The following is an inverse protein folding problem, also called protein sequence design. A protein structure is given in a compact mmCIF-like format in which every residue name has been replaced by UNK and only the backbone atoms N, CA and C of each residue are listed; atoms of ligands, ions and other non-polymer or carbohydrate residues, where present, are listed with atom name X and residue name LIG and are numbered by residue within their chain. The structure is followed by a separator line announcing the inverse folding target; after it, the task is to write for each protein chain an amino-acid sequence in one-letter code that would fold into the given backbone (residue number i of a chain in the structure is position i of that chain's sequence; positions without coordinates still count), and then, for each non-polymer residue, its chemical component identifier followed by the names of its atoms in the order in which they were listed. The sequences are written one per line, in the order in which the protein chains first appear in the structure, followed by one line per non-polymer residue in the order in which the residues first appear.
data_IF_947048699856
#
_entry.id   IF_947048699856
#
_cell.length_a   1.000
_cell.length_b   1.000
_cell.length_c   1.000
_cell.angle_alpha   90.00
_cell.angle_beta   90.00
_cell.angle_gamma   90.00
#
_symmetry.space_group_name_H-M   'P 1'
#
loop_
_entity.id
_entity.type
_entity.pdbx_description
1 polymer ?
#
# COMPACT_ATOMS: atom_id res chain seq x y z
N UNK A 1 -5.99 25.27 12.62
CA UNK A 1 -6.52 25.83 13.57
C UNK A 1 -7.37 25.49 14.68
N UNK A 2 -6.83 24.38 15.71
CA UNK A 2 -7.44 23.48 16.27
C UNK A 2 -7.74 24.24 17.26
N UNK A 3 -8.75 23.65 17.74
CA UNK A 3 -9.80 24.52 19.24
C UNK A 3 -8.99 24.75 20.46
N UNK A 4 -8.44 25.66 20.91
CA UNK A 4 -8.20 25.30 22.56
C UNK A 4 -9.76 25.54 22.93
N UNK A 5 -10.22 24.45 22.83
CA UNK A 5 -11.35 24.16 23.61
C UNK A 5 -10.75 24.10 25.20
N UNK A 6 -10.90 24.95 25.88
CA UNK A 6 -10.69 23.96 27.20
C UNK A 6 -12.17 23.92 27.94
N UNK A 7 -12.30 22.28 27.88
CA UNK A 7 -13.93 22.30 28.68
C UNK A 7 -13.45 23.27 30.03
N UNK A 8 -14.69 23.69 29.98
CA UNK A 8 -14.53 24.52 31.33
C UNK A 8 -15.29 23.65 32.35
N UNK A 9 -14.93 23.36 33.24
CA UNK A 9 -15.56 22.85 34.66
C UNK A 9 -16.84 23.80 35.01
N UNK A 10 -17.90 22.52 34.98
CA UNK A 10 -19.26 23.41 34.98
C UNK A 10 -19.32 22.64 36.99
N UNK A 11 -19.69 23.86 37.52
CA UNK A 11 -19.68 23.56 38.89
C UNK A 11 -20.91 22.90 39.52
N UNK A 12 -21.70 22.81 38.40
CA UNK A 12 -23.41 22.31 38.82
C UNK A 12 -23.36 20.77 38.39
N UNK A 13 -22.81 19.60 38.51
CA UNK A 13 -22.79 18.37 38.08
C UNK A 13 -23.44 17.45 39.47
N UNK A 14 -24.31 16.91 39.43
CA UNK A 14 -25.63 17.05 40.68
C UNK A 14 -25.33 16.06 41.45
N UNK A 15 -24.20 15.20 41.22
CA UNK A 15 -23.87 14.61 42.28
C UNK A 15 -21.70 14.00 42.29
N UNK A 16 -21.73 13.73 42.57
CA UNK A 16 -20.26 12.73 43.08
C UNK A 16 -19.73 11.78 42.54
N UNK A 17 -21.01 10.86 41.56
CA UNK A 17 -20.58 9.78 40.69
C UNK A 17 -20.87 10.79 39.51
N UNK A 18 -21.28 11.65 38.89
CA UNK A 18 -21.51 12.47 37.60
C UNK A 18 -19.68 13.11 38.17
N UNK A 19 -19.01 13.95 38.82
CA UNK A 19 -17.83 14.35 38.74
C UNK A 19 -16.83 13.55 39.06
N UNK A 20 -16.72 12.41 39.19
CA UNK A 20 -16.16 10.83 38.83
C UNK A 20 -15.69 10.99 37.61
N UNK A 21 -17.02 10.52 36.67
CA UNK A 21 -16.79 10.35 35.73
C UNK A 21 -16.62 11.13 34.65
N UNK A 22 -16.66 12.77 34.68
CA UNK A 22 -16.42 13.46 34.39
C UNK A 22 -14.97 13.80 34.49
N UNK A 23 -14.00 13.65 35.75
CA UNK A 23 -12.43 14.07 35.39
C UNK A 23 -12.05 12.36 34.67
N UNK A 24 -12.45 11.36 35.10
CA UNK A 24 -11.86 10.13 34.23
C UNK A 24 -12.41 10.88 33.02
N UNK A 25 -13.39 11.14 32.12
CA UNK A 25 -13.39 11.78 31.03
C UNK A 25 -12.36 13.03 30.66
N UNK A 26 -11.86 13.90 31.62
CA UNK A 26 -11.06 15.13 31.41
C UNK A 26 -9.50 14.20 31.39
N UNK A 27 -9.24 13.58 32.39
CA UNK A 27 -7.58 12.90 32.43
C UNK A 27 -7.78 11.83 31.13
N UNK A 28 -8.61 11.45 30.54
CA UNK A 28 -8.39 10.37 28.77
C UNK A 28 -8.16 11.22 27.27
N UNK A 29 -9.17 12.65 27.75
CA UNK A 29 -9.40 14.14 26.56
C UNK A 29 -7.62 14.63 26.64
N UNK A 30 -7.22 14.74 27.77
CA UNK A 30 -5.70 15.42 27.88
C UNK A 30 -4.68 14.69 27.62
N UNK A 31 -5.01 13.25 28.11
CA UNK A 31 -4.20 11.92 27.45
C UNK A 31 -4.03 11.89 25.75
N UNK A 32 -5.22 12.01 25.09
CA UNK A 32 -5.41 12.29 23.79
C UNK A 32 -4.98 13.55 23.32
N UNK A 33 -4.97 14.78 23.87
CA UNK A 33 -4.60 15.97 23.31
C UNK A 33 -2.78 16.04 23.65
N UNK A 34 -2.17 15.20 24.85
CA UNK A 34 -0.96 15.13 24.66
C UNK A 34 -0.28 13.88 22.95
N UNK A 35 -0.96 13.27 23.06
CA UNK A 35 -0.67 12.56 21.67
C UNK A 35 -0.68 13.06 21.03
N UNK A 36 -1.65 13.63 20.54
CA UNK A 36 -2.11 14.68 19.60
C UNK A 36 -0.64 15.32 19.07
N UNK A 37 -0.85 16.30 19.92
CA UNK A 37 0.65 17.74 20.25
C UNK A 37 1.44 16.57 20.02
N UNK A 38 2.29 15.44 20.65
CA UNK A 38 3.26 14.57 20.66
C UNK A 38 3.84 14.32 18.81
N UNK A 39 2.71 13.81 18.00
CA UNK A 39 2.48 13.61 16.78
C UNK A 39 2.61 15.18 15.79
N UNK A 40 1.64 15.78 16.06
CA UNK A 40 1.45 16.91 15.40
C UNK A 40 3.23 17.45 15.59
N UNK A 41 3.98 17.80 16.53
CA UNK A 41 5.37 18.40 16.95
C UNK A 41 6.38 17.55 16.03
N UNK A 42 6.00 16.24 15.52
CA UNK A 42 6.65 15.50 14.82
C UNK A 42 6.41 14.74 13.38
N UNK A 43 5.49 15.79 13.17
CA UNK A 43 4.96 15.64 11.65
C UNK A 43 4.13 14.41 11.27
N UNK A 44 3.47 14.39 12.25
CA UNK A 44 2.35 13.19 11.80
C UNK A 44 2.85 11.48 11.40
N UNK A 45 4.00 11.41 12.58
CA UNK A 45 4.63 9.76 11.84
C UNK A 45 3.99 8.93 11.92
N UNK A 46 2.78 8.34 12.79
CA UNK A 46 1.66 7.64 12.97
C UNK A 46 0.78 7.63 12.09
N UNK A 47 0.57 8.90 11.44
CA UNK A 47 -0.73 9.21 10.33
C UNK A 47 -0.11 8.40 9.06
N UNK A 48 1.34 9.25 8.96
CA UNK A 48 1.78 8.62 7.60
C UNK A 48 2.26 7.41 8.04
N UNK A 49 2.16 6.59 8.57
CA UNK A 49 2.94 4.65 8.97
C UNK A 49 1.55 4.46 8.45
N UNK A 50 0.41 4.72 8.74
CA UNK A 50 -1.16 4.16 8.82
C UNK A 50 -1.32 4.24 7.10
N UNK A 51 -1.27 5.80 6.70
CA UNK A 51 -1.67 6.02 5.35
C UNK A 51 -0.75 5.17 4.11
N UNK A 52 0.57 4.85 4.35
CA UNK A 52 1.42 4.40 3.75
C UNK A 52 0.88 2.84 3.74
N UNK A 53 0.70 1.91 5.04
CA UNK A 53 -0.09 0.54 4.72
C UNK A 53 -1.09 -0.05 4.05
N UNK A 54 -2.40 1.47 4.69
CA UNK A 54 -3.66 1.75 3.66
C UNK A 54 -3.24 1.66 2.47
N UNK A 55 -2.66 2.58 1.80
CA UNK A 55 -2.12 2.62 0.60
C UNK A 55 -2.07 1.29 -0.37
N UNK A 56 -0.89 0.96 0.56
CA UNK A 56 -0.07 -0.33 -0.15
C UNK A 56 -0.88 -1.73 -0.19
N UNK A 57 -1.88 -1.64 1.04
CA UNK A 57 -3.46 -3.00 0.37
C UNK A 57 -4.12 -2.33 -0.37
N UNK A 58 -4.51 -1.20 -0.52
CA UNK A 58 -5.84 -1.08 -1.70
C UNK A 58 -4.77 -1.54 -3.10
N UNK A 59 -3.34 -0.95 -4.02
CA UNK A 59 -2.67 -1.32 -4.63
C UNK A 59 -2.75 -2.86 -4.56
N UNK A 60 -2.57 -3.81 -3.74
CA UNK A 60 -2.52 -5.46 -3.56
C UNK A 60 -3.93 -5.64 -3.47
N UNK A 61 -4.77 -5.26 -3.71
CA UNK A 61 -6.52 -5.31 -3.84
C UNK A 61 -6.83 -5.07 -5.05
N UNK A 62 -6.49 -3.65 -5.08
CA UNK A 62 -7.07 -3.00 -6.69
C UNK A 62 -6.06 -4.44 -7.72
N UNK A 63 -4.69 -4.77 -7.98
CA UNK A 63 -4.45 -5.64 -9.01
C UNK A 63 -4.81 -7.26 -8.74
N UNK A 64 -5.27 -7.59 -7.12
CA UNK A 64 -6.17 -9.02 -6.98
C UNK A 64 -7.44 -8.90 -8.08
N UNK A 65 -8.34 -7.60 -7.88
CA UNK A 65 -9.70 -7.67 -7.92
C UNK A 65 -9.45 -7.49 -10.01
N UNK A 66 -8.70 -6.82 -10.60
CA UNK A 66 -8.27 -6.91 -11.84
C UNK A 66 -7.93 -8.00 -12.24
N UNK A 67 -7.40 -9.24 -12.00
CA UNK A 67 -6.97 -10.18 -12.26
C UNK A 67 -7.89 -11.42 -12.10
N UNK A 68 -8.59 -11.23 -10.75
CA UNK A 68 -10.16 -11.73 -10.37
C UNK A 68 -11.31 -11.57 -11.97
N UNK A 69 -11.40 -10.78 -11.89
CA UNK A 69 -12.28 -9.59 -12.76
C UNK A 69 -12.17 -10.49 -14.68
N UNK A 70 -10.63 -10.45 -14.55
CA UNK A 70 -10.09 -11.44 -16.10
C UNK A 70 -10.63 -12.87 -15.80
N UNK A 71 -9.93 -13.60 -14.89
CA UNK A 71 -10.69 -15.12 -14.93
C UNK A 71 -11.90 -15.33 -14.62
N UNK A 72 -12.55 -14.19 -13.97
CA UNK A 72 -14.31 -14.64 -14.42
C UNK A 72 -14.49 -13.85 -15.73
N UNK A 73 -13.87 -13.51 -16.63
CA UNK A 73 -14.72 -12.79 -17.86
C UNK A 73 -13.80 -13.69 -18.97
N UNK A 74 -12.86 -14.38 -18.49
CA UNK A 74 -11.59 -15.16 -19.70
C UNK A 74 -12.04 -16.51 -18.81
N UNK A 75 -12.78 -17.14 -18.95
CA UNK A 75 -12.24 -18.80 -18.20
C UNK A 75 -10.99 -19.56 -19.10
N UNK A 76 -10.62 -19.30 -20.26
CA UNK A 76 -9.72 -19.85 -20.80
C UNK A 76 -8.43 -19.27 -20.53
N UNK A 77 -8.83 -18.46 -19.75
CA UNK A 77 -6.96 -18.16 -19.32
C UNK A 77 -6.53 -19.16 -18.39
N UNK A 78 -7.40 -20.19 -17.41
CA UNK A 78 -7.15 -21.07 -16.65
C UNK A 78 -7.09 -22.26 -17.77
N UNK A 79 -7.14 -22.25 -19.21
CA UNK A 79 -5.87 -23.65 -19.83
C UNK A 79 -4.88 -22.95 -20.30
N UNK A 80 -4.29 -22.23 -20.16
CA UNK A 80 -2.91 -21.59 -20.05
C UNK A 80 -1.97 -22.13 -19.49
N UNK A 81 -0.54 -22.65 -19.65
CA UNK A 81 0.01 -23.13 -19.00
C UNK A 81 0.98 -22.94 -17.59
N UNK A 82 0.57 -21.67 -17.61
CA UNK A 82 0.34 -20.79 -16.40
C UNK A 82 -0.29 -21.65 -14.93
N UNK A 83 -1.55 -22.18 -15.48
CA UNK A 83 -3.07 -22.79 -14.06
C UNK A 83 -2.41 -24.41 -14.25
N UNK A 84 -1.99 -24.89 -15.15
CA UNK A 84 -2.47 -26.12 -15.78
C UNK A 84 -1.58 -27.20 -14.34
N UNK A 85 -0.95 -26.61 -13.10
CA UNK A 85 0.30 -27.19 -12.18
C UNK A 85 -1.30 -26.57 -11.00
N UNK A 86 -2.02 -25.84 -11.12
CA UNK A 86 -2.48 -26.02 -9.43
C UNK A 86 -3.76 -27.04 -9.17
N UNK A 87 -3.52 -27.08 -8.14
CA UNK A 87 -3.86 -28.06 -7.55
C UNK A 87 -5.19 -27.75 -6.62
N UNK A 88 -6.53 -27.64 -6.22
CA UNK A 88 -7.35 -27.37 -5.78
C UNK A 88 -8.19 -28.42 -5.23
N UNK A 89 -8.50 -28.20 -3.60
CA UNK A 89 -9.44 -28.92 -3.38
C UNK A 89 -10.82 -29.05 -3.73
N UNK A 90 -11.23 -30.07 -4.56
CA UNK A 90 -12.65 -29.61 -4.99
C UNK A 90 -14.11 -29.40 -4.05
N UNK A 91 -13.64 -30.26 -2.99
CA UNK A 91 -14.53 -29.35 -1.71
C UNK A 91 -14.66 -28.15 -1.46
N UNK A 92 -13.15 -27.59 -1.33
CA UNK A 92 -13.54 -25.87 -1.22
C UNK A 92 -13.67 -25.03 -2.15
N UNK A 93 -13.16 -25.44 -3.77
CA UNK A 93 -13.71 -25.17 -4.50
C UNK A 93 -15.39 -24.81 -4.73
N UNK A 94 -16.07 -26.19 -4.99
CA UNK A 94 -17.48 -26.06 -5.10
C UNK A 94 -18.55 -24.79 -4.10
N UNK A 95 -18.12 -24.98 -2.62
CA UNK A 95 -18.80 -24.51 -1.84
C UNK A 95 -18.89 -22.62 -2.05
N UNK A 96 -17.59 -22.61 -2.52
CA UNK A 96 -17.46 -21.10 -2.93
C UNK A 96 -18.26 -20.16 -4.11
N UNK A 97 -18.65 -18.81 -4.12
CA UNK A 97 -19.18 -18.28 -5.01
C UNK A 97 -18.17 -18.17 -6.06
N UNK A 98 -18.71 -17.50 -7.36
CA UNK A 98 -17.84 -17.81 -8.65
C UNK A 98 -16.50 -16.50 -8.85
N UNK A 99 -16.45 -15.58 -7.96
CA UNK A 99 -15.12 -14.75 -7.34
C UNK A 99 -14.48 -15.53 -6.74
N UNK A 100 -15.16 -15.53 -5.20
CA UNK A 100 -14.39 -16.23 -4.61
C UNK A 100 -13.62 -17.47 -4.82
N UNK A 101 -13.88 -18.44 -6.02
CA UNK A 101 -13.18 -19.34 -6.67
C UNK A 101 -12.18 -19.04 -7.44
N UNK A 102 -12.06 -18.01 -7.96
CA UNK A 102 -11.30 -17.54 -8.72
C UNK A 102 -10.11 -16.43 -8.13
N UNK A 103 -10.29 -15.97 -6.58
CA UNK A 103 -9.29 -15.90 -5.71
C UNK A 103 -8.91 -17.00 -5.41
N UNK A 104 -9.20 -17.64 -4.92
CA UNK A 104 -8.86 -19.16 -4.68
C UNK A 104 -7.24 -19.89 -5.36
N UNK A 105 -8.19 -19.45 -6.72
CA UNK A 105 -6.91 -20.07 -7.90
C UNK A 105 -6.07 -19.35 -8.25
N UNK A 106 -6.38 -17.58 -7.61
CA UNK A 106 -5.22 -16.88 -7.54
C UNK A 106 -4.02 -16.74 -6.77
N UNK A 107 -4.71 -16.99 -5.65
CA UNK A 107 -3.79 -17.56 -4.44
C UNK A 107 -2.80 -18.44 -4.68
N UNK A 108 -3.41 -19.61 -5.08
CA UNK A 108 -2.64 -20.79 -5.54
C UNK A 108 -1.44 -20.82 -6.32
N UNK A 109 -1.67 -20.19 -7.44
CA UNK A 109 -0.56 -19.31 -8.71
C UNK A 109 0.60 -18.42 -7.86
N UNK A 110 -0.01 -17.90 -7.24
CA UNK A 110 0.58 -16.90 -6.23
C UNK A 110 1.92 -17.71 -5.36
N UNK A 111 1.43 -18.74 -4.75
CA UNK A 111 2.33 -19.59 -4.01
C UNK A 111 3.02 -20.73 -4.57
N UNK A 112 2.44 -21.35 -5.96
CA UNK A 112 3.27 -22.30 -6.82
C UNK A 112 4.53 -21.52 -7.36
N UNK A 113 4.43 -20.46 -7.74
CA UNK A 113 5.21 -19.60 -8.80
C UNK A 113 5.78 -18.85 -7.52
N UNK A 114 5.44 -19.04 -6.13
CA UNK A 114 6.56 -17.99 -5.17
C UNK A 114 7.38 -19.25 -4.46
N UNK A 115 7.38 -20.66 -4.86
CA UNK A 115 9.01 -21.19 -4.44
C UNK A 115 9.92 -20.60 -5.55
N UNK A 116 9.76 -20.28 -6.76
CA UNK A 116 10.97 -19.89 -7.23
C UNK A 116 11.69 -18.98 -6.54
N UNK A 117 10.80 -18.19 -5.48
CA UNK A 117 11.14 -17.38 -3.95
C UNK A 117 12.25 -16.01 -4.19
N UNK A 118 11.27 -14.97 -4.42
CA UNK A 118 11.95 -13.38 -4.49
C UNK A 118 10.94 -12.54 -4.84
N UNK A 119 10.45 -12.42 -5.73
CA UNK A 119 9.77 -11.29 -6.00
C UNK A 119 9.05 -10.59 -5.26
N UNK A 120 9.50 -9.28 -4.57
CA UNK A 120 8.95 -8.91 -3.87
C UNK A 120 8.37 -7.28 -4.07
N UNK A 121 7.52 -6.31 -3.72
CA UNK A 121 7.09 -5.35 -3.88
C UNK A 121 6.41 -5.16 -5.44
N UNK A 122 6.54 -4.53 -6.15
CA UNK A 122 6.58 -4.08 -7.70
C UNK A 122 6.94 -5.15 -8.61
N UNK A 123 7.83 -5.86 -8.13
CA UNK A 123 7.90 -7.39 -9.01
C UNK A 123 7.42 -8.78 -8.60
N UNK A 124 6.70 -8.40 -7.91
CA UNK A 124 5.43 -9.53 -7.00
C UNK A 124 4.35 -9.69 -7.94
N UNK A 125 3.92 -7.72 -8.56
CA UNK A 125 3.43 -8.01 -9.01
C UNK A 125 2.97 -8.62 -10.21
N UNK A 126 4.49 -7.67 -10.75
CA UNK A 126 4.73 -8.18 -11.96
C UNK A 126 4.79 -9.47 -12.94
N UNK A 127 4.64 -10.44 -11.62
CA UNK A 127 5.25 -11.70 -12.06
C UNK A 127 3.60 -12.48 -12.02
N UNK A 128 2.98 -11.87 -10.87
CA UNK A 128 1.24 -12.40 -10.98
C UNK A 128 0.81 -12.16 -11.55
N UNK A 129 0.95 -10.81 -12.79
CA UNK A 129 0.17 -10.30 -13.68
C UNK A 129 0.93 -11.03 -15.06
N UNK A 130 2.25 -11.92 -15.59
CA UNK A 130 2.56 -12.35 -16.47
C UNK A 130 1.80 -13.39 -17.02
N UNK A 131 0.82 -14.17 -16.39
CA UNK A 131 0.18 -15.00 -16.89
C UNK A 131 -0.62 -14.41 -17.89
N UNK A 132 -1.52 -13.52 -17.43
CA UNK A 132 -1.91 -12.62 -17.97
C UNK A 132 -1.59 -11.49 -19.25
N UNK A 133 -0.37 -11.70 -19.82
CA UNK A 133 -0.18 -10.51 -20.43
C UNK A 133 -0.20 -9.12 -20.29
N UNK A 134 -0.01 -9.47 -18.65
CA UNK A 134 -0.03 -7.48 -18.24
C UNK A 134 1.15 -7.01 -17.64
N UNK A 135 1.95 -8.29 -17.87
CA UNK A 135 3.00 -7.67 -16.96
C UNK A 135 4.21 -6.96 -18.01
N UNK A 136 5.41 -6.50 -17.85
CA UNK A 136 6.20 -6.07 -18.26
C UNK A 136 6.71 -4.63 -18.06
N UNK A 137 7.62 -4.18 -18.55
CA UNK A 137 8.83 -3.08 -18.05
C UNK A 137 8.28 -1.81 -17.42
N UNK A 138 8.73 -1.66 -15.77
CA UNK A 138 8.19 -0.53 -14.85
C UNK A 138 9.70 0.08 -14.60
N UNK A 139 9.62 1.48 -15.38
CA UNK A 139 10.73 2.44 -14.69
C UNK A 139 11.60 2.31 -13.27
N UNK A 140 12.66 2.62 -13.61
CA UNK A 140 13.34 2.21 -12.22
C UNK A 140 12.98 2.82 -11.15
N UNK A 141 12.90 4.52 -11.17
CA UNK A 141 12.60 5.45 -10.33
C UNK A 141 11.11 5.15 -9.62
N UNK A 142 10.04 4.27 -10.54
CA UNK A 142 8.97 3.82 -9.98
C UNK A 142 9.12 2.86 -9.20
N UNK A 143 9.74 2.07 -10.25
CA UNK A 143 10.32 0.23 -9.41
C UNK A 143 11.07 0.63 -7.54
N UNK A 144 11.78 1.72 -7.41
CA UNK A 144 12.66 1.85 -6.33
C UNK A 144 11.77 2.20 -5.41
N UNK A 145 10.69 3.46 -5.90
CA UNK A 145 9.10 3.90 -5.12
C UNK A 145 8.61 3.41 -4.60
N UNK A 146 8.38 1.87 -5.54
CA UNK A 146 7.19 1.03 -5.06
C UNK A 146 7.77 -0.01 -4.00
N UNK A 147 9.27 -0.25 -4.18
CA UNK A 147 9.97 -1.51 -3.36
C UNK A 147 10.58 -0.64 -2.19
N UNK A 148 10.62 0.45 -2.04
CA UNK A 148 10.91 1.35 -0.66
C UNK A 148 9.46 1.32 0.20
N UNK A 149 8.35 1.65 -0.59
CA UNK A 149 6.84 1.46 -0.18
C UNK A 149 6.61 0.12 0.62
N UNK A 150 6.78 -1.00 -0.20
CA UNK A 150 6.52 -2.00 0.34
C UNK A 150 7.58 -2.68 1.70
N UNK A 151 8.68 -2.25 1.45
CA UNK A 151 9.41 -3.06 2.72
C UNK A 151 9.51 -1.52 3.83
N UNK A 152 8.93 -0.58 3.77
CA UNK A 152 8.46 0.25 4.90
C UNK A 152 7.40 -0.54 5.39
N UNK A 153 6.13 -0.54 4.57
CA UNK A 153 5.08 -1.36 5.28
C UNK A 153 4.99 -2.56 5.58
N UNK A 154 5.62 -3.29 5.45
CA UNK A 154 6.50 -4.98 5.69
C UNK A 154 7.32 -4.76 7.46
N UNK A 155 7.94 -3.57 7.36
CA UNK A 155 8.51 -3.17 8.69
C UNK A 155 7.54 -2.61 9.79
N UNK A 156 6.45 -1.40 9.26
CA UNK A 156 5.47 -1.26 9.90
C UNK A 156 4.61 -2.63 10.62
N UNK A 157 3.85 -3.30 9.76
CA UNK A 157 3.05 -3.96 10.36
C UNK A 157 3.89 -5.04 11.26
N UNK A 158 4.85 -5.71 10.80
CA UNK A 158 5.27 -6.61 11.19
C UNK A 158 6.58 -6.87 12.12
N UNK A 159 7.22 -5.47 12.45
CA UNK A 159 8.35 -5.12 13.14
C UNK A 159 8.36 -4.07 14.32
N UNK A 160 6.69 -3.16 14.43
CA UNK A 160 6.15 -2.22 14.79
C UNK A 160 6.91 -1.15 14.66
N UNK A 161 7.21 -0.98 13.53
CA UNK A 161 7.63 0.38 13.14
C UNK A 161 9.42 0.20 13.30
N UNK A 162 10.00 -1.04 13.53
CA UNK A 162 11.52 -0.86 13.88
C UNK A 162 12.24 -1.35 12.41
N UNK A 163 13.37 -0.88 12.42
CA UNK A 163 14.05 -0.87 11.35
C UNK A 163 14.60 -2.51 11.25
N UNK A 164 14.68 -3.50 10.83
CA UNK A 164 15.22 -4.92 10.63
C UNK A 164 16.96 -4.84 9.93
N UNK A 165 17.57 -5.58 9.70
CA UNK A 165 18.51 -5.89 8.70
C UNK A 165 18.19 -5.84 7.06
N UNK A 166 17.20 -6.70 7.04
CA UNK A 166 16.44 -6.57 5.66
C UNK A 166 15.61 -5.35 5.15
N UNK A 167 15.11 -4.49 5.72
CA UNK A 167 14.95 -3.15 5.11
C UNK A 167 16.28 -2.74 4.66
N UNK A 168 17.17 -2.26 5.91
CA UNK A 168 18.69 -1.72 5.98
C UNK A 168 19.23 -1.98 4.18
N UNK A 169 19.29 -3.43 4.26
CA UNK A 169 19.79 -4.09 3.01
C UNK A 169 19.20 -3.90 1.61
N UNK A 170 17.77 -3.88 1.78
CA UNK A 170 16.42 -3.66 0.85
C UNK A 170 16.62 -2.29 0.27
N UNK A 171 16.75 -0.87 1.05
CA UNK A 171 16.73 -0.08 1.29
C UNK A 171 18.05 1.10 1.43
N UNK A 172 18.95 0.74 0.93
CA UNK A 172 20.56 1.38 1.53
C UNK A 172 19.95 2.73 1.19
N UNK A 173 19.85 3.41 0.33
CA UNK A 173 19.38 5.29 0.19
C UNK A 173 18.55 5.69 1.06
N UNK A 174 17.92 4.77 2.04
CA UNK A 174 16.62 5.54 3.38
C UNK A 174 18.03 5.72 4.47
N UNK A 175 19.06 5.32 4.84
CA UNK A 175 19.99 5.57 5.44
C UNK A 175 19.77 4.89 7.23
N UNK A 176 18.82 4.03 6.96
CA UNK A 176 18.33 3.74 8.39
C UNK A 176 19.02 2.77 8.54
N UNK A 177 19.49 2.71 10.19
CA UNK A 177 19.86 1.57 11.12
C UNK A 177 19.53 0.63 11.75
N UNK A 178 19.43 -1.03 11.56
CA UNK A 178 18.86 -1.77 12.23
C UNK A 178 18.61 -1.46 13.73
N UNK A 179 17.32 -2.09 14.26
CA UNK A 179 16.89 -1.18 15.52
C UNK A 179 16.35 -0.14 15.85
N UNK A 180 16.48 0.50 14.86
CA UNK A 180 16.13 2.47 14.84
C UNK A 180 14.49 2.67 14.54
N UNK A 181 13.79 3.18 15.05
CA UNK A 181 12.49 3.88 14.58
C UNK A 181 12.41 3.73 13.00
N UNK A 182 11.73 3.62 12.62
CA UNK A 182 11.15 3.89 11.08
C UNK A 182 9.88 4.83 11.24
N UNK A 183 10.70 6.20 10.61
CA UNK A 183 9.82 7.91 10.35
C UNK A 183 9.20 7.45 9.28
N UNK A 184 8.49 7.55 8.67
CA UNK A 184 7.92 7.82 7.62
C UNK A 184 7.30 9.22 6.99
N UNK A 185 8.18 9.72 6.70
CA UNK A 185 8.37 11.67 6.19
C UNK A 185 6.99 11.98 5.31
N UNK A 186 6.90 13.00 5.44
CA UNK A 186 5.25 13.75 4.51
C UNK A 186 6.09 14.05 3.27
N UNK A 187 7.27 14.24 3.15
CA UNK A 187 7.96 13.97 1.54
C UNK A 187 7.74 12.34 1.26
N UNK A 188 8.06 11.74 1.79
CA UNK A 188 7.92 10.24 1.56
C UNK A 188 6.24 9.84 1.03
N UNK A 189 6.14 9.98 2.09
CA UNK A 189 4.66 9.78 1.71
C UNK A 189 3.68 10.36 0.34
N UNK A 190 4.54 12.02 -0.11
CA UNK A 190 3.95 12.36 -1.11
C UNK A 190 4.62 11.77 -2.76
N UNK A 191 5.75 11.59 -2.34
CA UNK A 191 6.71 10.81 -3.66
C UNK A 191 5.17 9.07 -3.62
N UNK A 192 5.39 8.83 -2.60
CA UNK A 192 4.11 7.09 -3.06
C UNK A 192 3.10 7.37 -3.16
N UNK A 193 2.19 8.69 -2.73
CA UNK A 193 1.29 8.81 -3.72
C UNK A 193 0.96 9.43 -5.47
N UNK A 194 1.90 10.19 -5.72
CA UNK A 194 2.40 10.10 -6.60
C UNK A 194 2.77 8.96 -7.90
N UNK A 195 3.49 7.66 -6.94
CA UNK A 195 4.03 6.66 -7.59
C UNK A 195 2.85 5.77 -7.99
N UNK A 196 2.04 5.64 -7.07
CA UNK A 196 0.70 4.65 -7.23
C UNK A 196 -0.07 4.38 -8.51
N UNK A 197 -0.95 6.44 -8.94
CA UNK A 197 -1.62 6.23 -9.98
C UNK A 197 -0.75 6.09 -11.29
N UNK A 198 0.69 6.47 -11.37
CA UNK A 198 1.44 6.03 -12.50
C UNK A 198 1.52 4.92 -12.83
N UNK A 199 2.04 4.14 -11.58
CA UNK A 199 1.72 2.08 -11.56
C UNK A 199 0.44 1.78 -12.09
N UNK A 200 -0.86 2.25 -11.90
CA UNK A 200 -2.59 2.05 -12.05
C UNK A 200 -2.54 1.80 -13.64
N UNK A 201 -1.97 3.49 -14.05
CA UNK A 201 -2.29 3.94 -15.49
C UNK A 201 -1.52 3.02 -16.32
N UNK A 202 -0.01 2.49 -16.40
CA UNK A 202 0.78 1.60 -16.74
C UNK A 202 -0.29 0.18 -16.96
N UNK A 203 -0.31 0.07 -15.62
CA UNK A 203 -1.50 -1.09 -15.85
C UNK A 203 -2.87 -0.86 -16.82
N UNK A 204 -3.85 -0.39 -17.01
CA UNK A 204 -4.81 0.39 -17.29
C UNK A 204 -4.30 0.61 -18.90
N UNK A 205 -3.27 0.95 -18.83
CA UNK A 205 -2.49 0.77 -20.66
C UNK A 205 -2.52 -0.10 -21.28
N UNK A 206 -1.68 -1.12 -20.12
CA UNK A 206 -1.36 -2.63 -20.55
C UNK A 206 -2.78 -3.51 -20.50
N UNK A 207 -3.38 -3.41 -20.03
CA UNK A 207 -5.31 -3.91 -20.19
C UNK A 207 -5.95 -3.09 -21.25
N UNK A 208 -5.78 -1.92 -21.90
CA UNK A 208 -6.09 -1.55 -22.66
C UNK A 208 -5.50 -2.12 -24.02
N UNK A 209 -4.34 -2.36 -24.21
CA UNK A 209 -3.70 -3.05 -25.68
C UNK A 209 -4.05 -4.34 -25.61
N UNK A 210 -4.44 -5.30 -24.31
CA UNK A 210 -4.97 -6.53 -24.21
C UNK A 210 -6.09 -6.68 -24.94
N UNK A 211 -6.80 -5.36 -24.91
CA UNK A 211 -8.20 -5.41 -25.77
C UNK A 211 -8.56 -4.76 -26.79
N UNK A 212 -6.97 -4.28 -27.53
CA UNK A 212 -7.07 -3.48 -28.58
C UNK A 212 -7.30 -1.95 -28.27
N UNK A 213 -7.59 -1.53 -27.14
CA UNK A 213 -8.17 -0.11 -26.64
C UNK A 213 -7.03 0.97 -26.54
N UNK A 214 -7.01 2.01 -27.03
CA UNK A 214 -6.02 2.99 -26.53
C UNK A 214 -6.78 3.67 -25.23
N UNK A 215 -6.00 3.38 -24.48
CA UNK A 215 -5.87 4.29 -23.02
C UNK A 215 -5.34 5.45 -23.13
N UNK A 216 -5.62 6.62 -23.36
CA UNK A 216 -5.45 7.70 -23.01
C UNK A 216 -5.48 8.40 -21.99
N UNK A 217 -3.88 8.49 -21.08
CA UNK A 217 -3.79 8.79 -19.77
C UNK A 217 -3.07 10.36 -20.21
N UNK A 218 -3.34 10.72 -19.17
CA UNK A 218 -3.08 12.23 -19.22
C UNK A 218 -0.72 11.99 -18.45
N UNK A 219 -0.08 12.26 -19.48
CA UNK A 219 0.95 11.77 -19.39
C UNK A 219 1.45 12.91 -18.21
N UNK A 220 1.02 13.09 -16.81
CA UNK A 220 1.27 14.12 -15.98
C UNK A 220 2.09 14.17 -15.06
N UNK A 221 3.03 13.35 -14.88
CA UNK A 221 4.05 13.75 -13.71
C UNK A 221 5.03 13.22 -13.30
N UNK A 222 5.86 12.77 -14.22
CA UNK A 222 7.39 12.77 -14.00
C UNK A 222 7.86 13.53 -15.27
N UNK A 223 7.34 14.08 -16.09
CA UNK A 223 8.07 14.92 -17.26
C UNK A 223 9.07 16.50 -16.46
N UNK A 224 7.91 16.89 -15.15
CA UNK A 224 8.25 18.03 -14.82
C UNK A 224 9.80 17.71 -13.56
N UNK A 225 9.97 17.22 -13.42
CA UNK A 225 11.56 17.07 -12.38
C UNK A 225 12.53 17.07 -13.55
N UNK A 226 12.55 16.52 -14.77
CA UNK A 226 13.62 16.47 -15.54
C UNK A 226 13.90 18.53 -16.26
N UNK A 227 13.07 19.07 -16.50
CA UNK A 227 12.72 20.31 -16.94
C UNK A 227 13.45 21.07 -15.80
N UNK A 228 13.49 20.94 -14.61
CA UNK A 228 14.77 21.90 -13.80
C UNK A 228 15.86 21.45 -13.48
N UNK A 229 16.25 20.60 -13.68
CA UNK A 229 17.25 19.88 -13.62
C UNK A 229 18.78 20.10 -14.69
N UNK A 230 17.79 20.72 -16.05
CA UNK A 230 18.46 21.03 -17.47
C UNK A 230 18.49 22.37 -17.45
N UNK A 231 19.23 23.63 -16.02
CA UNK A 231 19.26 24.70 -16.38
C UNK A 231 19.83 25.08 -17.63
N UNK A 232 19.05 25.55 -18.36
CA UNK A 232 19.19 26.62 -19.30
C UNK A 232 18.73 28.16 -18.85
N UNK A 233 19.73 28.65 -18.64
CA UNK A 233 19.75 29.77 -18.66
C UNK A 233 19.71 30.14 -19.90
N UNK A 234 18.38 31.84 -20.07
CA UNK A 234 18.62 32.06 -21.33
C UNK A 234 17.77 33.20 -21.00
#
# INVERSE_FOLDING_TARGET
MFIKGGYRYRPDLPDEDAKKKYEEQRAEFKQMAELVNHEENRGFPLLHAHTLVSTWGALEAAVEDLLVGILCNEPEVLTTPAFSRIKLSLADFENLEKDERMRLVLSEVSRDRGQGGKAQGVDHFEFILAPFGLSGPVEDDLKQCLWTMHNLRNVIVHRSSIADSRLVKACPWLGLKAGKPVIVTGNQLYEFHRALPIYVSLLARRLGTRYGQTVTHPELFFKEKNRKSSGESG
#
